data_IF_296497298645
#
_entry.id   IF_296497298645
#
_cell.length_a   1.000
_cell.length_b   1.000
_cell.length_c   1.000
_cell.angle_alpha   90.00
_cell.angle_beta   90.00
_cell.angle_gamma   90.00
#
_symmetry.space_group_name_H-M   'P 1'
#
loop_
_entity.id
_entity.type
_entity.pdbx_description
1 polymer ?
#
# COMPACT_ATOMS: atom_id res chain seq x y z
N UNK A 1 -31.93 5.54 16.71
CA UNK A 1 -31.17 4.35 15.54
C UNK A 1 -30.47 4.37 14.43
N UNK A 2 -31.42 5.69 13.51
CA UNK A 2 -30.57 5.34 12.22
C UNK A 2 -29.03 6.29 12.08
N UNK A 3 -29.07 6.77 13.30
CA UNK A 3 -27.20 7.14 12.93
C UNK A 3 -26.26 6.10 13.36
N UNK A 4 -26.57 5.49 14.66
CA UNK A 4 -25.72 4.24 14.76
C UNK A 4 -26.19 3.10 13.92
N UNK A 5 -26.85 2.78 12.97
CA UNK A 5 -26.77 2.01 11.88
C UNK A 5 -25.60 2.77 10.65
N UNK A 6 -26.16 4.07 10.19
CA UNK A 6 -25.31 4.57 9.63
C UNK A 6 -23.95 4.29 9.55
N UNK A 7 -23.69 4.69 10.79
CA UNK A 7 -22.54 4.49 11.37
C UNK A 7 -21.52 3.01 11.35
N UNK A 8 -22.34 2.27 11.33
CA UNK A 8 -21.97 0.88 11.55
C UNK A 8 -21.91 0.54 9.98
N UNK A 9 -22.57 0.98 9.30
CA UNK A 9 -23.15 0.98 7.87
C UNK A 9 -20.96 1.86 7.22
N UNK A 10 -20.63 2.88 7.72
CA UNK A 10 -19.79 3.64 7.36
C UNK A 10 -18.17 2.77 7.61
N UNK A 11 -18.55 2.06 9.16
CA UNK A 11 -17.39 1.48 9.54
C UNK A 11 -16.98 0.38 8.69
N UNK A 12 -18.04 -0.79 7.98
CA UNK A 12 -18.12 -1.72 7.05
C UNK A 12 -17.54 -1.23 5.84
N UNK A 13 -18.25 -0.12 5.67
CA UNK A 13 -17.56 0.30 3.92
C UNK A 13 -15.70 0.87 4.03
N UNK A 14 -15.29 1.21 5.30
CA UNK A 14 -14.24 1.77 5.70
C UNK A 14 -12.99 1.38 5.05
N UNK A 15 -12.69 0.16 5.62
CA UNK A 15 -11.22 -1.06 5.05
C UNK A 15 -11.20 -1.18 3.56
N UNK A 16 -12.56 -1.22 2.93
CA UNK A 16 -12.46 -1.06 1.25
C UNK A 16 -12.24 0.67 0.95
N UNK A 17 -12.55 1.07 1.70
CA UNK A 17 -12.44 2.82 1.17
C UNK A 17 -10.63 2.81 1.61
N UNK A 18 -10.18 2.79 2.57
CA UNK A 18 -8.70 2.96 3.14
C UNK A 18 -7.85 1.70 2.09
N UNK A 19 -8.28 0.83 1.88
CA UNK A 19 -7.24 0.03 0.78
C UNK A 19 -7.21 0.45 -0.41
N UNK A 20 -8.17 0.81 -0.70
CA UNK A 20 -8.13 1.62 -2.38
C UNK A 20 -7.00 2.51 -2.07
N UNK A 21 -7.10 3.23 -1.32
CA UNK A 21 -5.79 4.39 -1.04
C UNK A 21 -4.70 3.86 -1.11
N UNK A 22 -4.35 3.07 -0.12
CA UNK A 22 -2.74 2.13 -0.67
C UNK A 22 -2.44 1.29 -1.71
N UNK A 23 -3.95 0.60 -2.17
CA UNK A 23 -3.55 -0.09 -3.57
C UNK A 23 -3.48 1.22 -4.60
N UNK A 24 -3.76 2.03 -4.57
CA UNK A 24 -3.78 2.87 -5.40
C UNK A 24 -2.42 3.89 -5.74
N UNK A 25 -2.14 4.18 -4.42
CA UNK A 25 -0.68 4.87 -3.87
C UNK A 25 0.36 3.61 -4.67
N UNK A 26 0.29 2.50 -4.79
CA UNK A 26 0.91 1.59 -5.11
C UNK A 26 1.16 1.67 -6.40
N UNK A 27 0.12 1.81 -7.50
CA UNK A 27 0.37 1.93 -8.93
C UNK A 27 0.65 3.47 -9.08
N UNK A 28 0.43 4.26 -8.08
CA UNK A 28 0.84 5.91 -8.55
C UNK A 28 2.19 5.63 -8.20
N UNK A 29 3.12 5.00 -7.40
CA UNK A 29 4.85 4.79 -7.39
C UNK A 29 4.97 4.20 -8.60
N UNK A 30 4.12 2.67 -9.29
CA UNK A 30 4.58 2.17 -10.26
C UNK A 30 4.74 2.76 -11.60
N UNK A 31 3.63 3.93 -11.85
CA UNK A 31 3.49 4.60 -12.77
C UNK A 31 4.56 6.02 -12.81
N UNK A 32 4.62 6.41 -11.78
CA UNK A 32 5.24 8.13 -11.65
C UNK A 32 6.51 7.22 -11.38
N UNK A 33 7.04 6.57 -10.64
CA UNK A 33 8.65 6.15 -10.36
C UNK A 33 9.47 5.26 -12.00
N UNK A 34 8.53 4.54 -12.41
CA UNK A 34 8.63 4.12 -13.49
C UNK A 34 9.24 4.51 -15.22
N UNK A 35 8.84 5.94 -14.48
CA UNK A 35 9.23 7.21 -15.99
C UNK A 35 10.28 7.60 -15.73
N UNK A 36 11.66 7.27 -13.98
CA UNK A 36 12.44 7.49 -13.84
C UNK A 36 13.91 6.30 -14.53
N UNK A 37 13.17 5.17 -14.87
CA UNK A 37 13.91 3.37 -15.40
C UNK A 37 13.73 3.64 -16.92
N UNK A 38 13.32 4.40 -17.29
CA UNK A 38 12.96 4.47 -18.98
C UNK A 38 14.56 4.27 -19.59
N UNK A 39 14.92 3.74 -21.09
CA UNK A 39 15.94 3.68 -21.04
C UNK A 39 16.64 5.00 -21.70
N UNK A 40 15.60 5.76 -22.71
CA UNK A 40 16.49 7.09 -22.61
C UNK A 40 16.71 8.05 -22.13
N UNK A 41 16.26 8.40 -20.79
CA UNK A 41 16.70 9.22 -20.00
C UNK A 41 17.55 8.52 -18.71
N UNK A 42 18.42 7.11 -18.75
CA UNK A 42 18.99 6.41 -17.74
C UNK A 42 19.85 7.19 -17.06
N UNK A 43 20.52 7.77 -17.59
CA UNK A 43 22.14 8.82 -18.01
C UNK A 43 22.07 9.82 -17.09
N UNK A 44 20.17 10.54 -17.04
CA UNK A 44 19.90 11.74 -17.00
C UNK A 44 19.52 10.93 -15.30
N UNK A 45 18.39 9.99 -15.31
CA UNK A 45 18.10 9.60 -14.16
C UNK A 45 19.25 9.32 -13.43
N UNK A 46 20.03 8.60 -13.53
CA UNK A 46 21.45 8.38 -12.42
C UNK A 46 22.37 9.30 -11.62
N UNK A 47 22.10 10.56 -12.65
CA UNK A 47 22.50 11.81 -11.81
C UNK A 47 22.01 12.37 -10.72
N UNK A 48 20.57 12.23 -10.99
CA UNK A 48 19.72 13.36 -10.47
C UNK A 48 18.38 12.60 -9.83
N UNK A 49 17.96 11.57 -9.84
CA UNK A 49 17.31 10.45 -8.89
C UNK A 49 18.03 10.75 -7.34
N UNK A 50 18.91 10.19 -6.94
CA UNK A 50 19.33 10.18 -5.73
C UNK A 50 18.28 11.78 -4.55
N UNK A 51 18.84 12.86 -5.64
CA UNK A 51 18.38 14.74 -5.19
C UNK A 51 17.15 14.39 -5.23
N UNK A 52 16.46 13.75 -6.28
CA UNK A 52 15.27 13.53 -6.81
C UNK A 52 14.01 13.31 -5.74
N UNK A 53 14.66 12.19 -5.39
CA UNK A 53 13.78 11.29 -4.32
C UNK A 53 13.72 11.64 -2.93
N UNK A 54 15.41 12.59 -2.11
CA UNK A 54 15.31 12.73 -1.06
C UNK A 54 14.35 14.06 -0.29
N UNK A 55 14.30 14.90 -1.78
CA UNK A 55 13.54 16.17 -2.01
C UNK A 55 12.21 15.76 -2.29
N UNK A 56 11.39 14.96 -3.09
CA UNK A 56 10.34 14.48 -3.34
C UNK A 56 9.71 13.58 -3.08
N UNK A 57 10.83 11.84 -3.86
CA UNK A 57 9.74 10.90 -3.68
C UNK A 57 9.36 10.65 -2.55
N UNK A 58 10.22 10.67 -1.32
CA UNK A 58 10.07 10.83 0.13
C UNK A 58 8.90 11.48 0.58
N UNK A 59 8.45 12.45 0.33
CA UNK A 59 7.32 12.85 0.73
C UNK A 59 6.13 12.49 0.39
N UNK A 60 5.89 11.38 -0.03
CA UNK A 60 4.67 11.02 -0.31
C UNK A 60 4.10 9.62 0.85
N UNK A 61 5.68 9.14 1.23
CA UNK A 61 4.95 8.39 2.12
C UNK A 61 4.35 8.48 3.60
N UNK A 62 3.53 9.27 3.84
CA UNK A 62 2.63 9.74 4.47
C UNK A 62 1.41 9.17 4.23
N UNK A 63 1.30 8.77 2.91
CA UNK A 63 -0.10 7.88 2.73
C UNK A 63 0.00 6.86 3.73
N UNK A 64 1.14 5.92 2.92
CA UNK A 64 1.61 4.76 3.65
C UNK A 64 1.68 4.58 5.22
N UNK A 65 1.97 5.49 6.28
CA UNK A 65 1.93 6.01 7.40
C UNK A 65 0.45 5.79 8.35
N UNK A 66 -0.52 6.75 7.36
CA UNK A 66 -1.81 6.84 7.96
C UNK A 66 -2.10 5.51 7.51
N UNK A 67 -2.48 4.84 6.22
CA UNK A 67 -3.53 4.29 5.90
C UNK A 67 -3.38 2.91 5.90
N UNK A 68 -1.92 1.96 6.03
CA UNK A 68 -1.82 0.96 6.68
C UNK A 68 -2.50 0.64 8.08
N UNK A 69 -2.03 1.78 9.19
CA UNK A 69 -2.52 1.38 10.01
C UNK A 69 -3.88 1.58 10.55
N UNK A 70 -4.86 1.76 9.77
CA UNK A 70 -6.02 2.81 9.47
C UNK A 70 -6.64 1.25 8.86
N UNK A 71 -6.33 0.79 8.21
CA UNK A 71 -6.60 -0.60 7.19
C UNK A 71 -6.95 -1.50 8.55
N UNK A 72 -5.68 -1.37 9.64
CA UNK A 72 -5.54 -2.63 10.63
C UNK A 72 -6.48 -2.33 11.97
N UNK A 73 -6.72 -0.91 11.90
CA UNK A 73 -7.64 -1.05 13.16
C UNK A 73 -9.16 -1.05 12.37
N UNK A 74 -9.28 -0.45 11.37
CA UNK A 74 -10.71 -0.54 10.79
C UNK A 74 -10.83 -2.02 10.58
N UNK A 75 -10.10 -2.95 10.30
CA UNK A 75 -10.54 -4.17 10.14
C UNK A 75 -10.61 -5.02 11.32
N UNK A 76 -9.98 -4.81 12.34
CA UNK A 76 -9.98 -4.93 13.88
C UNK A 76 -11.27 -4.89 14.49
N UNK A 77 -11.91 -3.81 14.09
CA UNK A 77 -13.34 -3.41 15.07
C UNK A 77 -14.65 -3.75 14.10
N UNK A 78 -14.11 -4.04 12.22
CA UNK A 78 -14.95 -4.66 11.54
C UNK A 78 -15.15 -6.36 12.26
N UNK A 79 -14.00 -6.92 12.88
CA UNK A 79 -14.45 -8.13 13.95
C UNK A 79 -14.45 -8.53 14.55
N UNK A 80 -14.54 -6.94 15.45
CA UNK A 80 -15.38 -6.89 16.65
C UNK A 80 -16.79 -6.65 16.87
N UNK A 81 -17.36 -5.45 15.95
CA UNK A 81 -18.83 -5.39 15.56
C UNK A 81 -19.79 -6.44 14.81
N UNK A 82 -19.23 -7.70 15.07
CA UNK A 82 -19.43 -8.79 13.72
C UNK A 82 -21.08 -9.32 14.02
N UNK A 83 -22.25 -8.78 15.10
CA UNK A 83 -23.33 -8.48 15.47
C UNK A 83 -24.49 -8.85 13.97
N UNK A 84 -24.66 -9.84 13.72
CA UNK A 84 -25.88 -10.35 12.60
C UNK A 84 -24.94 -10.80 10.96
N UNK A 85 -24.11 -10.95 10.87
CA UNK A 85 -23.34 -11.43 9.81
C UNK A 85 -22.58 -12.21 9.34
N UNK A 86 -23.69 -13.97 8.94
CA UNK A 86 -22.85 -14.75 8.98
C UNK A 86 -22.05 -14.70 7.19
N UNK A 87 -21.27 -14.82 7.51
CA UNK A 87 -20.20 -14.97 6.29
C UNK A 87 -19.17 -13.44 5.77
N UNK A 88 -19.37 -12.16 6.50
CA UNK A 88 -18.44 -10.82 5.98
C UNK A 88 -17.03 -11.39 6.77
N UNK A 89 -17.10 -12.01 8.22
CA UNK A 89 -16.06 -11.75 8.89
C UNK A 89 -14.87 -12.97 9.02
N UNK A 90 -15.19 -13.82 7.72
CA UNK A 90 -13.74 -14.49 6.90
C UNK A 90 -12.98 -13.54 6.27
N UNK A 91 -14.17 -12.74 5.42
CA UNK A 91 -13.25 -11.88 4.23
C UNK A 91 -12.58 -10.82 5.19
N UNK A 92 -13.11 -9.62 6.21
CA UNK A 92 -12.32 -9.16 7.10
C UNK A 92 -11.09 -9.86 7.66
N UNK A 93 -11.11 -11.28 8.10
CA UNK A 93 -9.81 -11.45 8.69
C UNK A 93 -8.77 -11.83 7.62
N UNK A 94 -9.13 -12.18 6.34
CA UNK A 94 -8.45 -12.28 5.44
C UNK A 94 -8.11 -11.51 4.82
N UNK A 95 -8.69 -10.22 5.02
CA UNK A 95 -8.13 -8.72 4.26
C UNK A 95 -7.24 -7.78 5.54
N UNK A 96 -7.61 -8.30 6.60
CA UNK A 96 -6.28 -8.06 8.00
C UNK A 96 -5.21 -8.38 7.28
N UNK A 97 -5.26 -10.23 8.06
CA UNK A 97 -4.07 -10.96 7.27
C UNK A 97 -3.55 -10.30 6.06
N UNK A 98 -3.82 -9.91 4.63
CA UNK A 98 -3.11 -9.68 3.39
C UNK A 98 -2.55 -8.45 3.94
N UNK A 99 -3.13 -7.16 4.40
CA UNK A 99 -3.05 -6.09 4.69
C UNK A 99 -1.88 -6.07 5.81
N UNK A 100 -1.79 -7.15 6.94
CA UNK A 100 -0.79 -7.34 7.76
C UNK A 100 0.21 -8.03 6.94
N UNK A 101 0.22 -8.68 5.98
CA UNK A 101 1.45 -8.99 5.26
C UNK A 101 2.50 -8.57 4.53
N UNK A 102 1.41 -7.41 4.46
CA UNK A 102 2.63 -6.38 3.70
C UNK A 102 3.71 -5.68 4.39
N UNK A 103 3.50 -5.87 5.60
CA UNK A 103 5.15 -5.71 6.92
C UNK A 103 5.96 -6.61 6.46
N UNK A 104 5.56 -7.83 6.16
CA UNK A 104 6.98 -8.66 5.75
C UNK A 104 7.75 -7.96 4.63
N UNK A 105 7.36 -6.83 4.22
CA UNK A 105 8.37 -6.35 2.63
C UNK A 105 8.99 -5.40 3.15
N UNK A 106 9.01 -5.06 4.73
CA UNK A 106 9.53 -3.44 5.32
C UNK A 106 10.72 -3.07 5.68
N UNK A 107 11.76 -4.55 5.75
CA UNK A 107 12.92 -4.14 5.90
C UNK A 107 13.28 -4.21 4.33
N UNK A 108 13.02 -5.25 3.38
CA UNK A 108 13.62 -5.05 2.40
C UNK A 108 13.28 -3.22 0.72
N UNK A 109 12.09 -2.90 1.94
CA UNK A 109 11.63 -1.66 1.06
C UNK A 109 12.60 -0.83 1.54
N UNK A 110 12.72 -1.00 3.08
CA UNK A 110 13.82 0.61 3.55
C UNK A 110 15.50 0.16 3.13
N UNK A 111 15.81 -0.84 2.74
CA UNK A 111 17.22 -1.51 2.62
C UNK A 111 16.90 -0.61 0.83
N UNK A 112 16.51 -1.07 0.31
CA UNK A 112 16.19 -0.63 -1.23
C UNK A 112 15.66 1.11 -1.29
N UNK A 113 15.19 1.40 -0.64
CA UNK A 113 15.27 2.71 -1.31
C UNK A 113 16.28 3.51 -0.38
N UNK A 114 16.96 3.22 0.92
CA UNK A 114 18.21 3.49 1.50
C UNK A 114 19.20 3.83 0.12
N UNK A 115 19.60 2.59 -0.62
CA UNK A 115 20.24 2.22 -1.57
C UNK A 115 19.75 3.13 -2.86
N UNK A 116 19.02 4.13 -3.27
CA UNK A 116 18.46 4.86 -3.89
C UNK A 116 19.24 6.14 -3.21
N UNK A 117 18.75 6.64 -2.09
CA UNK A 117 19.13 7.74 -1.47
C UNK A 117 20.56 8.14 -2.05
N UNK A 118 21.26 6.67 -1.60
CA UNK A 118 22.65 6.60 -1.20
C UNK A 118 23.44 6.72 -2.31
N UNK A 119 22.99 6.35 -3.54
CA UNK A 119 23.29 6.52 -5.12
C UNK A 119 23.85 5.08 -4.91
N UNK A 120 23.69 4.04 -4.77
CA UNK A 120 24.12 2.49 -4.43
C UNK A 120 23.81 1.53 -5.83
N UNK A 121 24.03 0.76 -6.58
CA UNK A 121 25.53 1.19 -6.67
C UNK A 121 26.29 2.75 -7.02
N UNK A 122 27.07 2.99 -7.26
CA UNK A 122 27.31 4.62 -7.46
C UNK A 122 27.22 5.10 -8.79
N UNK A 123 26.84 5.87 -8.71
CA UNK A 123 26.15 6.37 -10.77
C UNK A 123 25.38 5.61 -11.13
N UNK A 124 24.79 4.92 -11.02
CA UNK A 124 23.29 3.97 -11.20
C UNK A 124 22.17 3.62 -9.84
N UNK A 125 21.67 4.69 -9.60
CA UNK A 125 20.76 4.79 -8.80
C UNK A 125 19.79 4.11 -9.27
N UNK A 126 19.03 4.09 -10.76
CA UNK A 126 18.21 3.89 -11.42
C UNK A 126 18.20 2.13 -11.38
N UNK A 127 19.20 1.84 -11.44
CA UNK A 127 19.15 0.14 -10.68
C UNK A 127 18.32 -0.56 -9.52
N UNK A 128 18.86 0.56 -8.13
CA UNK A 128 18.23 0.12 -7.09
C UNK A 128 16.89 0.86 -7.14
N UNK A 129 16.35 1.37 -8.00
CA UNK A 129 15.08 1.96 -8.38
C UNK A 129 14.05 1.07 -9.07
N UNK A 130 14.74 0.29 -9.94
CA UNK A 130 14.02 -0.54 -10.80
C UNK A 130 13.58 -2.07 -9.93
N UNK A 131 14.56 -2.20 -9.44
CA UNK A 131 14.87 -3.33 -7.90
C UNK A 131 13.86 -3.22 -7.12
N UNK A 132 13.50 -1.60 -6.81
CA UNK A 132 12.51 -1.59 -5.87
C UNK A 132 10.86 -1.35 -6.42
N UNK A 133 11.30 -0.91 -7.13
CA UNK A 133 9.80 -1.01 -8.57
C UNK A 133 9.12 -2.15 -8.43
N UNK A 134 10.11 -3.70 -8.95
CA UNK A 134 9.61 -4.54 -8.62
C UNK A 134 9.27 -4.98 -7.86
N UNK A 135 10.01 -4.74 -6.27
CA UNK A 135 9.84 -5.42 -5.25
C UNK A 135 8.42 -5.14 -4.85
N UNK A 136 8.18 -3.33 -5.14
CA UNK A 136 6.68 -2.53 -4.68
C UNK A 136 5.39 -3.33 -5.26
N UNK A 137 5.92 -3.58 -6.25
CA UNK A 137 4.64 -4.37 -7.71
C UNK A 137 3.84 -5.42 -6.75
N UNK A 138 5.33 -6.70 -7.00
CA UNK A 138 4.86 -8.18 -6.66
C UNK A 138 4.45 -7.71 -5.01
N UNK A 139 5.16 -7.04 -4.44
CA UNK A 139 4.28 -7.04 -2.85
C UNK A 139 2.53 -6.48 -3.37
N UNK A 140 2.62 -5.48 -3.77
CA UNK A 140 0.61 -4.82 -4.19
C UNK A 140 -0.24 -5.83 -4.65
N UNK A 141 0.62 -6.35 -5.76
CA UNK A 141 0.01 -7.45 -6.12
C UNK A 141 -0.10 -8.61 -5.52
N UNK A 142 0.04 -9.21 -4.22
CA UNK A 142 0.21 -10.44 -2.98
C UNK A 142 -0.42 -9.88 -2.09
N UNK A 143 -0.23 -8.55 -1.71
CA UNK A 143 -0.23 -8.09 -0.35
C UNK A 143 -1.87 -7.45 -1.04
N UNK A 144 -1.40 -6.25 -1.08
CA UNK A 144 -2.52 -4.96 -1.17
C UNK A 144 -3.94 -5.18 -1.73
N UNK A 145 -3.80 -5.85 -2.97
CA UNK A 145 -4.87 -6.19 -3.62
C UNK A 145 -5.69 -7.22 -3.39
N UNK A 146 -5.05 -8.36 -2.89
CA UNK A 146 -5.83 -9.36 -2.17
C UNK A 146 -6.42 -9.51 -0.66
N UNK A 147 -5.96 -8.18 -0.09
CA UNK A 147 -6.40 -7.45 1.04
C UNK A 147 -7.58 -6.57 0.60
N UNK A 148 -7.24 -5.70 -0.19
CA UNK A 148 -8.58 -5.41 -1.05
C UNK A 148 -9.50 -5.61 -1.51
N UNK A 149 -9.56 -6.67 -2.00
CA UNK A 149 -10.91 -7.58 -2.48
C UNK A 149 -10.91 -7.91 -1.44
N UNK A 150 -10.38 -8.40 -0.46
CA UNK A 150 -11.22 -9.72 0.61
C UNK A 150 -12.13 -7.93 1.53
N UNK A 151 -11.62 -6.75 1.40
CA UNK A 151 -12.59 -5.74 2.23
C UNK A 151 -13.54 -4.96 1.21
N UNK A 152 -13.54 -5.14 0.15
CA UNK A 152 -14.92 -5.14 -0.57
C UNK A 152 -15.81 -6.46 -0.50
N UNK A 153 -15.22 -7.49 -0.60
CA UNK A 153 -16.46 -8.62 -0.57
C UNK A 153 -16.41 -8.39 0.96
N UNK A 154 -15.85 -8.28 2.00
CA UNK A 154 -16.80 -8.07 3.23
C UNK A 154 -17.89 -7.26 3.45
N UNK A 155 -17.54 -5.67 2.73
CA UNK A 155 -18.14 -4.67 2.74
C UNK A 155 -19.73 -5.34 1.92
N UNK A 156 -19.87 -5.71 0.81
CA UNK A 156 -20.63 -6.19 -0.14
C UNK A 156 -21.38 -7.28 0.66
N UNK A 157 -21.01 -7.85 1.72
CA UNK A 157 -21.53 -8.94 2.39
C UNK A 157 -22.27 -8.43 3.57
N UNK A 158 -21.48 -7.16 3.98
CA UNK A 158 -22.40 -6.70 5.27
C UNK A 158 -22.95 -5.32 5.39
N UNK A 159 -22.81 -4.68 4.09
CA UNK A 159 -24.13 -3.67 4.05
C UNK A 159 -25.53 -4.15 3.77
#
# INVERSE_FOLDING_TARGET
>A
MALAETSIRLLRLSPALSSSMTLMFALDEHLIFGTWVQPPIRTLANSTLPAWWTRGGLRWRWVLIIFYPLNYILGILNLLVTGDQPGSTKWYLWGLSFSIAHMLFLRMALHRIAAIENDVPKGNAVLSMESWLRMNWVRALITDLPAWLCFITAALKAL
#
